data_IF_038475900203
#
_entry.id   IF_038475900203
#
_cell.length_a   1.000
_cell.length_b   1.000
_cell.length_c   1.000
_cell.angle_alpha   90.00
_cell.angle_beta   90.00
_cell.angle_gamma   90.00
#
_symmetry.space_group_name_H-M   'P 1'
#
loop_
_entity.id
_entity.type
_entity.pdbx_description
1 polymer ?
#
# COMPACT_ATOMS: atom_id res chain seq x y z
N UNK A 1 6.28 -0.38 15.04
CA UNK A 1 6.43 -0.53 13.95
C UNK A 1 5.71 0.84 13.01
N UNK A 2 5.03 1.35 13.59
CA UNK A 2 4.37 3.18 12.86
C UNK A 2 5.75 4.06 13.10
N UNK A 3 6.86 3.81 14.14
CA UNK A 3 7.80 5.16 13.92
C UNK A 3 8.96 4.74 13.28
N UNK A 4 8.95 4.02 12.40
CA UNK A 4 10.00 3.83 11.08
C UNK A 4 9.78 5.07 9.75
N UNK A 5 8.48 4.72 9.39
CA UNK A 5 8.00 5.85 8.28
C UNK A 5 8.13 7.18 8.61
N UNK A 6 7.96 7.48 9.70
CA UNK A 6 8.31 9.20 10.09
C UNK A 6 10.13 9.68 10.70
N UNK A 7 10.56 8.46 10.62
CA UNK A 7 12.10 8.65 10.78
C UNK A 7 12.85 8.85 9.47
N UNK A 8 12.14 8.29 8.42
CA UNK A 8 12.74 7.47 7.20
C UNK A 8 12.68 9.60 6.31
N UNK A 9 11.78 10.35 6.53
CA UNK A 9 11.32 11.38 5.70
C UNK A 9 12.83 12.50 6.12
N UNK A 10 13.50 12.01 7.03
CA UNK A 10 14.81 13.15 7.06
C UNK A 10 16.06 12.61 6.04
N UNK A 11 15.97 11.18 5.48
CA UNK A 11 17.44 11.40 5.35
C UNK A 11 17.88 11.07 3.48
N UNK A 12 16.46 11.29 3.09
CA UNK A 12 16.97 10.93 1.54
C UNK A 12 16.81 11.89 0.64
N UNK A 13 17.53 12.91 1.44
CA UNK A 13 17.96 14.49 0.51
C UNK A 13 18.95 14.41 -0.30
N UNK A 14 20.19 13.33 -0.35
CA UNK A 14 21.36 13.05 -1.28
C UNK A 14 21.21 11.81 -1.75
N UNK A 15 21.14 11.79 -2.94
CA UNK A 15 21.72 11.44 -4.15
C UNK A 15 20.54 11.17 -5.56
N UNK A 16 20.75 11.97 -6.36
CA UNK A 16 20.54 12.56 -7.66
C UNK A 16 21.45 11.83 -8.63
N UNK A 17 21.33 10.93 -9.88
CA UNK A 17 21.84 10.22 -11.11
C UNK A 17 22.77 9.90 -11.35
N UNK A 18 22.35 8.38 -12.33
CA UNK A 18 22.83 8.57 -13.40
C UNK A 18 22.44 7.24 -14.28
N UNK A 19 21.26 7.51 -15.10
CA UNK A 19 21.49 6.36 -16.27
C UNK A 19 22.11 6.51 -17.54
N UNK A 20 22.66 5.86 -18.07
CA UNK A 20 22.99 5.35 -19.48
C UNK A 20 22.42 4.69 -20.45
N UNK A 21 22.62 4.79 -21.97
CA UNK A 21 21.44 4.34 -22.73
C UNK A 21 22.11 3.27 -23.88
N UNK A 22 21.04 2.61 -24.10
CA UNK A 22 21.15 1.96 -25.64
C UNK A 22 21.92 0.72 -25.74
N UNK A 23 21.61 -0.05 -27.03
CA UNK A 23 21.23 0.11 -28.40
C UNK A 23 20.06 -1.20 -28.90
N UNK A 24 19.67 -1.28 -29.99
CA UNK A 24 18.34 -1.61 -30.80
C UNK A 24 18.89 -2.86 -31.41
N UNK A 25 17.81 -3.55 -31.85
CA UNK A 25 17.43 -4.28 -33.14
C UNK A 25 18.11 -6.35 -32.99
N UNK A 26 16.64 -7.10 -33.01
CA UNK A 26 16.68 -7.78 -33.83
C UNK A 26 15.12 -8.70 -34.21
N UNK A 27 14.81 -8.51 -35.18
CA UNK A 27 13.45 -9.06 -35.52
C UNK A 27 13.70 -10.56 -36.33
N UNK A 28 13.02 -11.70 -36.65
CA UNK A 28 12.01 -11.74 -37.63
C UNK A 28 10.91 -12.52 -36.86
N UNK A 29 10.01 -12.47 -38.21
CA UNK A 29 8.54 -12.85 -37.52
C UNK A 29 8.55 -14.40 -37.53
N UNK A 30 7.22 -14.60 -37.35
CA UNK A 30 6.29 -15.88 -37.21
C UNK A 30 4.50 -15.41 -37.28
N UNK A 31 3.93 -15.78 -38.50
CA UNK A 31 2.52 -15.15 -38.39
C UNK A 31 1.36 -16.60 -37.83
N UNK A 32 0.26 -15.81 -37.56
CA UNK A 32 -0.86 -16.35 -36.56
C UNK A 32 -1.79 -17.81 -36.59
N UNK A 33 -1.65 -17.94 -35.29
CA UNK A 33 -3.15 -18.74 -35.07
C UNK A 33 -4.27 -18.03 -34.39
N UNK A 34 -5.09 -17.93 -35.47
CA UNK A 34 -6.59 -17.66 -35.36
C UNK A 34 -7.46 -18.88 -34.62
N UNK A 35 -7.84 -18.43 -33.51
CA UNK A 35 -9.28 -19.30 -33.12
C UNK A 35 -10.50 -18.12 -33.10
N UNK A 36 -11.21 -18.95 -34.01
CA UNK A 36 -12.69 -18.06 -34.11
C UNK A 36 -13.45 -17.91 -32.49
N UNK A 37 -14.36 -17.23 -32.43
CA UNK A 37 -15.36 -17.53 -30.88
C UNK A 37 -16.50 -17.42 -31.44
N UNK A 38 -17.76 -18.10 -30.27
CA UNK A 38 -18.67 -18.46 -30.65
C UNK A 38 -19.40 -19.01 -29.00
N UNK A 39 -19.75 -18.13 -28.16
CA UNK A 39 -21.01 -18.44 -27.53
C UNK A 39 -21.49 -17.59 -26.35
N UNK A 40 -22.93 -17.07 -26.75
CA UNK A 40 -23.42 -15.73 -26.16
C UNK A 40 -23.30 -15.73 -24.27
N UNK A 41 -24.32 -14.77 -23.79
CA UNK A 41 -24.56 -14.48 -23.04
C UNK A 41 -24.76 -15.59 -21.54
N UNK A 42 -24.36 -15.62 -20.43
CA UNK A 42 -25.19 -16.58 -19.39
C UNK A 42 -25.31 -15.13 -18.25
N UNK A 43 -26.66 -15.57 -17.62
CA UNK A 43 -26.95 -14.36 -16.33
C UNK A 43 -26.02 -14.03 -15.37
N UNK A 44 -26.39 -13.39 -14.22
CA UNK A 44 -25.32 -12.72 -13.40
C UNK A 44 -25.80 -13.31 -12.39
N UNK A 45 -24.59 -13.89 -11.15
CA UNK A 45 -24.67 -14.78 -9.44
C UNK A 45 -25.13 -13.86 -9.02
N UNK A 46 -25.74 -14.08 -8.13
CA UNK A 46 -26.38 -12.98 -6.89
C UNK A 46 -25.43 -12.74 -5.95
N UNK A 47 -26.10 -11.43 -5.43
CA UNK A 47 -24.76 -11.10 -5.03
C UNK A 47 -24.66 -11.19 -3.35
N UNK A 48 -23.61 -11.29 -2.87
CA UNK A 48 -23.93 -11.69 -1.47
C UNK A 48 -23.64 -10.56 -0.44
N UNK A 49 -24.62 -10.35 0.28
CA UNK A 49 -24.89 -9.82 1.77
C UNK A 49 -23.52 -10.09 2.55
N UNK A 50 -22.51 -8.88 2.35
CA UNK A 50 -21.20 -8.72 3.38
C UNK A 50 -22.49 -8.24 4.57
N UNK A 51 -22.06 -8.81 6.02
CA UNK A 51 -22.26 -8.21 7.31
C UNK A 51 -21.80 -7.39 7.58
N UNK A 52 -22.38 -6.27 8.52
CA UNK A 52 -21.80 -5.20 8.92
C UNK A 52 -20.66 -5.25 9.93
N UNK A 53 -20.01 -3.93 9.72
CA UNK A 53 -18.83 -3.31 10.60
C UNK A 53 -19.45 -4.00 12.04
N UNK A 54 -17.57 -4.60 12.83
CA UNK A 54 -18.18 -4.14 14.37
C UNK A 54 -17.73 -2.38 14.95
N UNK A 55 -18.61 -2.43 16.09
CA UNK A 55 -18.72 -1.59 16.54
C UNK A 55 -17.80 -0.62 17.69
N UNK A 56 -16.74 -0.07 17.36
CA UNK A 56 -15.60 0.45 17.96
C UNK A 56 -15.89 0.85 19.40
N UNK A 57 -14.81 0.19 20.39
CA UNK A 57 -15.17 0.52 22.01
C UNK A 57 -14.46 1.80 22.53
N UNK A 58 -15.94 2.50 22.87
CA UNK A 58 -15.81 3.77 23.22
C UNK A 58 -14.63 3.58 24.79
N UNK A 59 -13.86 4.60 24.64
CA UNK A 59 -12.56 4.08 25.86
C UNK A 59 -13.06 5.23 26.86
N UNK A 60 -13.59 4.86 28.36
CA UNK A 60 -14.06 5.99 29.12
C UNK A 60 -13.42 5.90 30.09
N UNK A 61 -12.98 7.31 30.47
CA UNK A 61 -11.46 7.33 31.20
C UNK A 61 -12.15 7.31 33.21
N UNK A 62 -10.57 6.26 33.68
CA UNK A 62 -10.68 5.95 35.03
C UNK A 62 -10.89 7.24 36.31
N UNK A 63 -12.00 6.94 37.38
CA UNK A 63 -11.90 8.31 38.09
C UNK A 63 -11.17 8.24 39.23
N UNK A 64 -10.77 9.53 39.48
CA UNK A 64 -9.85 10.30 40.30
C UNK A 64 -10.51 9.50 41.79
N UNK A 65 -9.24 9.02 42.44
CA UNK A 65 -9.66 8.85 44.02
C UNK A 65 -8.74 9.84 44.62
N UNK A 66 -9.25 10.73 45.53
CA UNK A 66 -8.91 11.34 46.76
C UNK A 66 -9.06 10.43 48.34
N UNK A 67 -8.06 10.86 48.76
CA UNK A 67 -8.10 10.73 50.18
C UNK A 67 -7.45 9.31 51.00
N UNK A 68 -6.60 9.88 51.99
CA UNK A 68 -6.45 9.66 53.60
C UNK A 68 -5.85 8.48 54.09
N UNK A 69 -4.77 8.85 54.72
CA UNK A 69 -4.50 7.74 56.08
C UNK A 69 -3.32 7.50 56.44
N UNK A 70 -2.42 8.49 57.10
CA UNK A 70 -1.20 8.00 58.20
C UNK A 70 -1.14 6.89 58.72
N UNK A 71 0.07 6.48 58.60
CA UNK A 71 0.30 5.72 59.80
C UNK A 71 2.05 5.51 60.15
N UNK A 72 2.75 6.28 61.00
CA UNK A 72 4.49 6.14 61.27
C UNK A 72 4.67 4.89 62.20
N UNK A 73 5.63 4.57 62.18
CA UNK A 73 6.51 4.12 63.12
C UNK A 73 7.94 4.07 62.52
N UNK A 74 8.66 4.63 63.78
CA UNK A 74 10.38 4.90 63.38
C UNK A 74 10.97 3.66 64.44
N UNK A 75 11.81 3.51 63.54
CA UNK A 75 13.21 2.49 64.30
C UNK A 75 14.61 2.83 63.84
N UNK A 76 15.23 3.16 64.91
CA UNK A 76 16.60 3.54 64.90
C UNK A 76 17.94 2.89 63.66
N UNK A 77 18.80 3.91 63.66
CA UNK A 77 20.35 3.98 63.73
C UNK A 77 20.65 2.34 63.32
N UNK A 78 21.52 2.17 62.58
CA UNK A 78 23.67 1.79 62.27
C UNK A 78 24.19 2.65 60.99
N UNK A 79 25.61 2.91 61.91
CA UNK A 79 26.57 3.10 60.70
C UNK A 79 27.29 2.31 59.89
N UNK A 80 27.31 2.22 58.77
CA UNK A 80 27.92 1.49 57.64
C UNK A 80 28.37 2.24 56.38
N UNK A 81 30.01 2.43 56.55
CA UNK A 81 30.65 3.18 55.96
C UNK A 81 30.98 2.23 53.95
N UNK A 82 30.15 2.41 53.01
CA UNK A 82 30.48 1.73 51.89
C UNK A 82 29.51 2.53 50.88
N UNK A 83 30.81 3.17 49.96
CA UNK A 83 30.85 3.88 48.39
C UNK A 83 29.61 3.40 47.67
N UNK A 84 28.58 3.80 47.26
CA UNK A 84 27.62 3.51 46.48
C UNK A 84 27.55 4.53 45.47
N UNK A 85 28.12 4.03 44.04
CA UNK A 85 27.82 4.38 42.32
C UNK A 85 26.90 5.00 42.68
N UNK A 86 25.87 6.22 42.56
CA UNK A 86 24.58 6.67 42.23
C UNK A 86 24.82 6.43 40.49
N UNK A 87 24.25 5.18 40.29
CA UNK A 87 24.02 5.29 38.55
C UNK A 87 23.24 6.28 38.38
N UNK A 88 22.65 6.54 37.71
CA UNK A 88 21.64 7.80 37.28
C UNK A 88 20.49 6.70 36.74
N UNK A 89 19.16 6.31 37.17
CA UNK A 89 18.24 5.37 36.10
C UNK A 89 18.18 5.80 34.80
N UNK A 90 18.71 6.90 34.41
CA UNK A 90 18.36 7.50 32.83
C UNK A 90 19.46 6.76 31.97
N UNK A 91 20.56 6.29 32.55
CA UNK A 91 21.46 6.48 31.73
C UNK A 91 21.05 5.06 31.03
N UNK A 92 21.59 4.14 32.04
CA UNK A 92 20.96 2.85 31.78
C UNK A 92 19.77 2.59 30.30
N UNK A 93 18.95 3.08 30.43
CA UNK A 93 17.83 3.17 29.48
C UNK A 93 18.07 4.29 28.23
N UNK A 94 18.91 4.57 27.96
CA UNK A 94 19.79 5.38 26.84
C UNK A 94 20.37 4.99 25.92
N UNK A 95 21.34 4.39 26.68
CA UNK A 95 21.95 3.11 26.28
C UNK A 95 21.60 1.73 25.52
N UNK A 96 20.35 1.78 26.17
CA UNK A 96 20.01 0.09 25.86
C UNK A 96 18.59 0.61 24.63
N UNK A 97 18.52 1.89 24.41
CA UNK A 97 17.28 2.61 23.45
C UNK A 97 18.39 2.44 22.17
N UNK A 98 19.89 3.29 22.70
CA UNK A 98 20.74 3.88 21.29
C UNK A 98 21.52 2.55 20.91
N UNK A 99 21.56 1.15 21.73
CA UNK A 99 21.76 0.31 21.47
C UNK A 99 20.67 -0.98 20.22
N UNK A 100 19.70 -0.38 20.72
CA UNK A 100 18.70 -1.24 19.55
C UNK A 100 18.16 -0.30 18.60
N UNK A 101 18.18 0.92 18.56
CA UNK A 101 18.53 2.20 17.29
C UNK A 101 19.81 1.61 16.02
N UNK A 102 20.84 1.60 16.70
CA UNK A 102 22.15 0.84 15.77
C UNK A 102 21.67 -0.53 15.39
N UNK A 103 21.40 -1.38 16.21
CA UNK A 103 20.80 -2.73 15.27
C UNK A 103 19.73 -2.62 14.61
N UNK A 104 18.76 -1.89 14.73
CA UNK A 104 17.75 -1.96 13.49
C UNK A 104 18.42 -1.20 12.55
N UNK A 105 19.88 -0.31 12.48
CA UNK A 105 20.00 0.16 11.17
C UNK A 105 20.82 -1.07 10.48
N UNK A 106 21.64 -2.05 11.30
CA UNK A 106 22.39 -2.92 10.54
C UNK A 106 21.46 -3.80 9.99
N UNK A 107 20.44 -4.48 10.39
CA UNK A 107 19.37 -4.73 10.09
C UNK A 107 18.40 -4.11 8.75
N UNK A 108 18.92 -2.81 8.60
CA UNK A 108 18.24 -2.09 7.09
C UNK A 108 19.15 -2.02 7.05
N UNK A 109 20.74 -1.73 6.64
CA UNK A 109 21.56 -2.21 5.81
C UNK A 109 22.07 -3.52 5.23
N UNK A 110 21.67 -4.28 6.03
CA UNK A 110 21.63 -5.58 5.45
C UNK A 110 20.48 -6.35 4.27
N UNK A 111 19.23 -5.61 4.90
CA UNK A 111 18.03 -6.17 3.59
C UNK A 111 18.38 -4.96 2.50
N UNK A 112 18.75 -3.89 2.37
CA UNK A 112 18.98 -2.97 1.53
C UNK A 112 19.97 -3.63 0.69
N UNK A 113 21.40 -4.32 0.84
CA UNK A 113 22.41 -4.91 0.39
C UNK A 113 22.07 -6.25 0.14
N UNK A 114 21.31 -6.83 0.36
CA UNK A 114 20.32 -8.43 -0.11
C UNK A 114 19.53 -8.25 -1.23
N UNK A 115 19.09 -6.91 -1.69
CA UNK A 115 18.26 -6.75 -2.86
C UNK A 115 19.26 -6.87 -4.09
N UNK A 116 21.02 -6.70 -3.75
CA UNK A 116 21.51 -6.76 -5.26
C UNK A 116 21.39 -8.42 -5.18
N UNK A 117 21.55 -9.25 -4.62
CA UNK A 117 21.70 -10.65 -4.81
C UNK A 117 20.64 -11.59 -5.55
N UNK A 118 19.42 -10.72 -5.11
CA UNK A 118 18.03 -11.22 -5.62
C UNK A 118 17.57 -11.20 -6.70
N UNK A 119 18.02 -10.86 -8.06
CA UNK A 119 18.39 -11.29 -9.34
C UNK A 119 18.78 -12.67 -9.39
N UNK A 120 19.81 -13.19 -8.55
CA UNK A 120 20.90 -14.21 -9.13
C UNK A 120 20.35 -15.55 -7.54
N UNK A 121 20.38 -15.34 -6.85
CA UNK A 121 19.81 -16.16 -5.66
C UNK A 121 18.31 -16.07 -5.12
N UNK A 122 17.67 -15.15 -5.78
CA UNK A 122 15.71 -15.22 -5.28
C UNK A 122 15.96 -14.49 -4.10
N UNK A 123 14.18 -14.15 -3.92
CA UNK A 123 14.00 -13.84 -2.12
C UNK A 123 14.37 -14.91 -1.35
N UNK A 124 15.58 -15.46 -0.82
CA UNK A 124 15.81 -16.19 0.11
C UNK A 124 17.12 -15.66 1.26
N UNK A 125 17.25 -16.48 1.97
CA UNK A 125 18.39 -16.51 3.37
C UNK A 125 19.71 -16.51 2.99
N UNK A 126 19.95 -17.21 1.65
CA UNK A 126 21.19 -16.83 0.90
C UNK A 126 21.45 -15.45 0.71
N UNK A 127 20.32 -15.15 0.08
CA UNK A 127 20.62 -13.39 -0.52
C UNK A 127 21.09 -12.75 0.70
N UNK A 128 20.26 -12.71 1.74
CA UNK A 128 20.49 -12.11 2.95
C UNK A 128 21.59 -12.02 3.31
N UNK A 129 22.75 -13.74 3.28
CA UNK A 129 23.53 -14.05 3.87
C UNK A 129 25.03 -13.40 3.47
N UNK A 130 24.39 -13.12 2.27
CA UNK A 130 26.10 -12.19 1.19
C UNK A 130 25.38 -10.61 1.55
N UNK A 131 24.41 -10.40 1.63
CA UNK A 131 23.90 -8.76 1.64
C UNK A 131 24.55 -8.57 3.21
N UNK A 132 24.66 -9.43 4.42
CA UNK A 132 25.11 -9.14 5.32
C UNK A 132 26.86 -9.01 5.46
N UNK A 133 27.21 -10.29 4.56
CA UNK A 133 28.80 -10.10 4.15
C UNK A 133 29.55 -8.91 3.31
N UNK A 134 28.41 -8.25 2.54
CA UNK A 134 29.09 -7.36 1.50
C UNK A 134 28.84 -5.58 2.15
N UNK A 135 28.22 -5.60 3.54
CA UNK A 135 28.21 -5.06 4.61
C UNK A 135 29.02 -5.14 6.22
N UNK A 136 30.39 -5.96 5.77
CA UNK A 136 30.18 -6.64 6.96
C UNK A 136 29.90 -6.65 8.33
N UNK A 137 28.54 -6.81 8.44
CA UNK A 137 27.83 -7.54 9.38
C UNK A 137 27.97 -9.13 9.35
N UNK A 138 27.85 -9.76 11.12
CA UNK A 138 27.90 -10.95 11.09
C UNK A 138 26.37 -11.57 10.29
N UNK A 139 26.87 -13.32 9.46
CA UNK A 139 25.68 -13.69 9.42
C UNK A 139 24.33 -14.24 10.16
N UNK A 140 24.75 -14.21 11.64
CA UNK A 140 24.36 -14.49 12.70
C UNK A 140 22.87 -13.07 12.91
N UNK A 141 23.33 -12.05 12.78
CA UNK A 141 21.88 -10.82 12.17
C UNK A 141 20.73 -11.72 11.46
N UNK A 142 20.54 -12.64 10.58
CA UNK A 142 19.61 -13.11 10.04
C UNK A 142 18.33 -13.88 10.93
N UNK A 143 18.72 -14.10 12.04
CA UNK A 143 17.86 -14.98 13.14
C UNK A 143 17.78 -13.85 13.51
N UNK A 144 17.22 -12.57 13.20
CA UNK A 144 16.99 -11.77 14.03
C UNK A 144 15.52 -11.29 13.30
N UNK A 145 15.14 -11.95 11.52
CA UNK A 145 14.39 -11.18 10.94
C UNK A 145 13.25 -13.09 11.44
N UNK A 146 12.40 -12.84 11.89
CA UNK A 146 11.47 -13.37 12.63
C UNK A 146 10.40 -14.68 11.14
N UNK A 147 10.16 -13.93 10.14
CA UNK A 147 10.12 -14.55 9.42
C UNK A 147 10.37 -14.30 7.44
N UNK A 148 12.33 -13.91 8.33
CA UNK A 148 13.09 -14.14 7.13
C UNK A 148 12.88 -13.85 5.87
N UNK A 149 13.34 -14.76 4.49
CA UNK A 149 12.92 -13.98 3.16
C UNK A 149 11.22 -12.95 3.18
N UNK A 150 10.16 -13.86 3.56
CA UNK A 150 9.45 -12.34 3.71
C UNK A 150 9.70 -10.72 4.73
N UNK A 151 10.61 -10.96 5.47
CA UNK A 151 11.04 -9.81 5.78
C UNK A 151 12.05 -8.74 4.80
N UNK A 152 12.51 -9.56 3.88
CA UNK A 152 13.72 -9.42 2.69
C UNK A 152 12.30 -8.36 1.85
N UNK A 153 11.43 -9.49 1.19
CA UNK A 153 10.06 -8.88 0.45
C UNK A 153 9.21 -7.59 0.88
N UNK A 154 8.92 -7.67 2.16
CA UNK A 154 8.31 -6.41 2.89
C UNK A 154 9.37 -5.46 2.69
N UNK A 155 10.88 -5.29 2.81
CA UNK A 155 11.66 -4.34 3.13
C UNK A 155 11.61 -3.65 1.52
N UNK A 156 11.08 -4.39 0.76
CA UNK A 156 11.69 -3.90 -0.84
C UNK A 156 10.22 -3.14 -1.12
N UNK A 157 8.85 -4.07 -0.22
CA UNK A 157 7.82 -3.33 -0.38
C UNK A 157 7.59 -1.61 -0.15
N UNK A 158 8.31 -2.02 1.13
CA UNK A 158 8.38 -0.72 1.67
C UNK A 158 9.21 0.70 0.94
N UNK A 159 10.28 0.09 0.60
CA UNK A 159 11.43 0.71 -0.11
C UNK A 159 10.54 1.39 -1.47
N UNK A 160 10.09 0.87 -1.75
CA UNK A 160 9.13 1.20 -3.33
C UNK A 160 8.07 1.74 -2.89
N UNK A 161 7.26 1.70 -2.13
CA UNK A 161 6.58 2.81 -1.43
C UNK A 161 7.20 3.95 -1.25
N UNK A 162 8.22 4.12 -0.30
CA UNK A 162 8.63 5.43 -0.18
C UNK A 162 9.71 5.78 -1.06
N UNK A 163 10.05 5.34 -2.25
CA UNK A 163 10.73 5.76 -3.85
C UNK A 163 9.21 6.52 -4.36
N UNK A 164 8.82 5.96 -4.53
CA UNK A 164 7.12 6.40 -5.31
C UNK A 164 6.86 7.85 -4.42
N UNK A 165 6.89 7.87 -3.01
CA UNK A 165 6.31 8.93 -2.28
C UNK A 165 7.59 10.20 -2.97
N UNK A 166 8.95 9.70 -3.02
CA UNK A 166 10.22 10.55 -2.95
C UNK A 166 10.33 11.39 -4.33
N UNK A 167 9.79 10.31 -5.38
CA UNK A 167 9.64 10.53 -6.75
C UNK A 167 8.69 11.87 -6.61
N UNK A 168 7.23 11.68 -6.36
CA UNK A 168 6.04 12.38 -5.91
C UNK A 168 6.56 13.95 -5.85
N UNK A 169 7.25 13.81 -4.42
CA UNK A 169 7.48 15.39 -3.98
C UNK A 169 8.76 15.67 -4.63
N UNK A 170 9.66 15.18 -5.48
CA UNK A 170 10.40 15.49 -6.30
C UNK A 170 9.99 16.51 -7.39
N UNK A 171 8.86 16.08 -7.76
CA UNK A 171 8.63 16.89 -9.07
C UNK A 171 7.28 16.36 -9.59
N UNK A 172 7.59 14.75 -9.64
CA UNK A 172 6.50 14.47 -10.99
C UNK A 172 5.15 14.97 -10.31
N UNK A 173 5.45 15.20 -9.12
CA UNK A 173 3.66 15.62 -8.16
C UNK A 173 2.95 16.67 -8.95
N UNK A 174 3.82 17.46 -9.48
CA UNK A 174 3.65 18.90 -10.82
C UNK A 174 2.98 18.57 -11.66
N UNK A 175 4.07 17.20 -12.44
CA UNK A 175 3.36 16.56 -13.39
C UNK A 175 1.93 16.20 -13.69
N UNK A 176 2.06 15.58 -12.74
CA UNK A 176 0.28 15.08 -12.50
C UNK A 176 -0.68 16.06 -12.79
N UNK A 177 -0.25 17.24 -12.00
CA UNK A 177 -1.77 18.04 -11.79
C UNK A 177 -2.32 18.76 -13.60
N UNK A 178 -1.42 18.11 -14.81
CA UNK A 178 -1.61 18.84 -15.67
C UNK A 178 -2.43 17.31 -16.73
N UNK A 179 -2.42 16.52 -16.07
CA UNK A 179 -3.03 15.34 -16.56
C UNK A 179 -4.34 14.63 -16.13
N UNK A 180 -5.11 14.41 -16.89
CA UNK A 180 -6.47 13.99 -16.78
C UNK A 180 -6.57 12.78 -15.27
N UNK A 181 -7.67 12.55 -14.95
CA UNK A 181 -7.25 11.79 -13.37
C UNK A 181 -7.29 10.38 -14.02
N UNK A 182 -7.27 9.77 -15.40
CA UNK A 182 -7.29 8.21 -16.10
C UNK A 182 -5.57 8.23 -16.01
N UNK A 183 -4.88 8.98 -16.23
CA UNK A 183 -3.29 9.04 -16.91
C UNK A 183 -2.53 9.60 -15.73
N UNK A 184 -3.05 10.56 -14.53
CA UNK A 184 -2.64 9.94 -12.94
C UNK A 184 -2.14 9.00 -12.86
N UNK A 185 -3.51 8.43 -12.25
CA UNK A 185 -3.59 6.71 -12.00
C UNK A 185 -2.52 5.85 -12.58
N UNK A 186 -2.21 6.23 -14.33
CA UNK A 186 -1.81 5.10 -14.58
C UNK A 186 -0.65 5.18 -14.66
N UNK A 187 0.38 6.66 -14.90
CA UNK A 187 1.17 7.22 -14.58
C UNK A 187 1.96 6.39 -13.06
N UNK A 188 1.17 6.94 -12.00
CA UNK A 188 1.57 6.38 -10.23
C UNK A 188 1.63 4.70 -10.69
N UNK A 189 0.62 4.14 -11.60
CA UNK A 189 0.96 2.42 -11.14
C UNK A 189 2.20 2.27 -11.88
N UNK A 190 1.96 2.65 -12.99
CA UNK A 190 3.37 2.54 -14.02
C UNK A 190 4.93 2.28 -12.94
N UNK A 191 5.19 3.67 -12.74
CA UNK A 191 5.85 4.37 -11.81
C UNK A 191 6.37 2.62 -10.37
N UNK A 192 5.53 2.91 -10.18
CA UNK A 192 5.52 1.42 -9.15
C UNK A 192 6.36 0.02 -9.27
N UNK A 193 4.99 -0.15 -10.62
CA UNK A 193 5.33 -1.58 -10.96
C UNK A 193 6.80 -1.60 -11.92
N UNK A 194 7.13 -0.34 -12.29
CA UNK A 194 8.51 -0.05 -13.41
C UNK A 194 9.97 -0.52 -11.90
N UNK A 195 9.47 -0.41 -10.91
CA UNK A 195 10.44 -0.49 -9.93
C UNK A 195 10.59 -2.36 -9.65
N UNK A 196 9.88 -3.15 -9.76
CA UNK A 196 9.95 -4.00 -10.35
C UNK A 196 10.61 -4.58 -11.13
N UNK A 197 11.01 -4.25 -12.15
CA UNK A 197 11.20 -4.81 -13.48
C UNK A 197 12.42 -5.43 -13.18
N UNK A 198 13.82 -4.93 -12.58
CA UNK A 198 15.06 -5.57 -12.28
C UNK A 198 14.82 -7.16 -11.52
N UNK A 199 13.80 -7.25 -11.14
CA UNK A 199 13.46 -8.63 -9.83
C UNK A 199 12.83 -9.41 -10.79
N UNK A 200 11.79 -8.85 -12.26
CA UNK A 200 10.82 -9.69 -12.45
C UNK A 200 11.07 -11.28 -12.58
N UNK A 201 12.57 -11.43 -13.29
CA UNK A 201 12.81 -13.36 -12.60
C UNK A 201 12.28 -14.04 -11.97
N UNK A 202 12.06 -13.26 -10.80
CA UNK A 202 11.99 -13.44 -9.16
C UNK A 202 11.09 -13.11 -8.68
N UNK A 203 10.07 -12.40 -9.33
CA UNK A 203 8.85 -11.52 -8.51
C UNK A 203 7.84 -12.62 -8.38
N UNK A 204 7.67 -13.66 -9.04
CA UNK A 204 7.03 -15.00 -9.04
C UNK A 204 6.93 -15.79 -7.33
N UNK A 205 8.54 -16.04 -7.11
CA UNK A 205 8.79 -16.25 -5.67
C UNK A 205 8.36 -15.37 -4.53
N UNK A 206 8.28 -13.96 -5.00
CA UNK A 206 8.12 -12.98 -3.68
C UNK A 206 6.86 -13.10 -3.97
N UNK A 207 5.68 -12.83 -4.89
CA UNK A 207 4.62 -12.76 -4.83
C UNK A 207 3.88 -14.29 -3.90
N UNK A 208 4.29 -15.77 -3.83
CA UNK A 208 4.48 -16.46 -3.51
C UNK A 208 4.53 -16.51 -1.83
N UNK A 209 5.27 -15.69 -1.33
CA UNK A 209 6.05 -15.55 0.24
C UNK A 209 5.06 -14.37 0.58
N UNK A 210 4.50 -13.82 -0.49
CA UNK A 210 3.35 -12.87 0.07
C UNK A 210 2.26 -13.45 0.99
N UNK A 211 2.07 -14.32 -0.15
CA UNK A 211 0.32 -15.07 -0.47
C UNK A 211 0.16 -15.93 0.74
N UNK A 212 1.83 -16.29 1.41
CA UNK A 212 1.55 -17.36 2.50
C UNK A 212 1.22 -16.58 3.53
N UNK A 213 -0.41 -17.89 4.40
CA UNK A 213 -0.97 -17.33 5.34
C UNK A 213 -0.44 -16.48 6.47
N UNK A 214 0.54 -16.67 7.18
CA UNK A 214 1.48 -16.10 7.28
C UNK A 214 1.84 -14.52 7.36
N UNK A 215 2.20 -14.25 6.37
CA UNK A 215 2.44 -12.72 5.41
C UNK A 215 1.44 -11.96 4.52
N UNK A 216 0.15 -12.67 4.03
CA UNK A 216 -0.83 -11.91 3.78
C UNK A 216 -1.46 -10.60 4.16
N UNK A 217 -1.52 -11.16 5.11
CA UNK A 217 -1.92 -10.06 6.09
C UNK A 217 -1.26 -8.07 6.27
N UNK A 218 0.06 -8.81 5.99
CA UNK A 218 0.93 -7.51 6.42
C UNK A 218 1.04 -7.24 4.67
N UNK A 219 1.29 -8.30 3.77
CA UNK A 219 1.66 -7.90 2.28
C UNK A 219 -0.19 -7.12 1.43
N UNK A 220 -0.96 -7.47 2.32
CA UNK A 220 -2.11 -6.37 2.35
C UNK A 220 -2.12 -5.20 2.36
N UNK A 221 -1.81 -5.18 3.64
CA UNK A 221 -1.78 -3.71 4.64
C UNK A 221 -1.05 -2.76 3.39
N UNK A 222 0.81 -3.79 3.05
CA UNK A 222 1.10 -2.66 2.14
C UNK A 222 0.36 -2.64 0.81
N UNK A 223 0.19 -3.08 0.47
CA UNK A 223 -0.89 -3.19 -1.09
C UNK A 223 -1.99 -1.51 -0.69
N UNK A 224 -2.29 -2.06 0.06
CA UNK A 224 -3.67 -1.30 1.00
C UNK A 224 -2.96 0.52 1.23
N UNK A 225 -1.91 0.52 1.90
CA UNK A 225 -1.62 1.90 2.07
C UNK A 225 -0.61 2.10 0.64
N UNK A 226 -0.24 1.79 0.00
CA UNK A 226 0.29 2.05 -1.61
C UNK A 226 -0.77 2.95 -2.46
N UNK A 227 -2.11 2.09 -2.65
CA UNK A 227 -3.52 2.09 -3.58
C UNK A 227 -4.15 3.56 -2.91
N UNK A 228 -3.70 3.96 -1.33
CA UNK A 228 -4.13 4.97 -0.37
C UNK A 228 -3.04 6.50 -0.95
N UNK A 229 -1.27 5.80 -1.03
CA UNK A 229 -1.01 6.92 -1.37
C UNK A 229 -0.85 7.60 -3.27
N UNK A 230 -1.35 6.44 -3.75
CA UNK A 230 -1.96 6.66 -5.42
C UNK A 230 -3.03 7.49 -4.97
N UNK A 231 -3.87 7.96 -4.67
CA UNK A 231 -5.35 8.06 -4.64
C UNK A 231 -4.92 9.85 -4.24
N UNK A 232 -4.18 9.87 -3.59
CA UNK A 232 -3.82 11.02 -2.71
C UNK A 232 -2.90 12.30 -3.56
N UNK A 233 -2.14 11.38 -4.09
CA UNK A 233 -1.34 11.95 -5.40
C UNK A 233 -2.33 12.80 -6.49
N UNK A 234 -3.13 11.59 -7.08
CA UNK A 234 -4.06 11.88 -7.91
C UNK A 234 -4.73 12.88 -7.73
N UNK A 235 -4.82 13.78 -6.72
CA UNK A 235 -5.78 14.39 -5.98
C UNK A 235 -7.09 14.48 -6.19
N UNK A 236 -7.25 12.99 -5.96
CA UNK A 236 -8.65 12.71 -5.88
C UNK A 236 -9.71 14.02 -4.62
N UNK A 237 -9.85 14.75 -4.24
CA UNK A 237 -10.58 16.14 -4.01
C UNK A 237 -12.45 15.84 -3.42
N UNK A 238 -12.76 14.48 -3.85
CA UNK A 238 -14.40 15.14 -4.07
C UNK A 238 -15.50 13.89 -4.60
N UNK A 239 -15.23 12.65 -4.70
CA UNK A 239 -15.46 11.95 -5.50
C UNK A 239 -17.19 10.97 -4.37
N UNK A 240 -17.86 11.43 -4.85
CA UNK A 240 -19.21 10.61 -3.54
C UNK A 240 -18.89 9.16 -3.61
N UNK A 241 -18.11 8.83 -4.39
CA UNK A 241 -18.01 7.34 -4.03
C UNK A 241 -17.08 7.20 -3.03
N UNK A 242 -17.10 5.58 -2.27
CA UNK A 242 -17.15 4.90 -1.03
C UNK A 242 -15.59 5.07 -1.33
N UNK A 243 -14.56 5.77 -0.42
CA UNK A 243 -13.08 5.09 -0.36
C UNK A 243 -12.91 3.66 -0.04
N UNK A 244 -13.69 3.00 -0.02
CA UNK A 244 -13.49 1.53 -0.13
C UNK A 244 -13.32 0.94 -1.15
N UNK A 245 -14.43 1.23 -2.18
CA UNK A 245 -14.41 0.86 -3.43
C UNK A 245 -13.27 1.44 -4.41
N UNK A 246 -13.26 2.62 -4.15
CA UNK A 246 -11.70 3.10 -4.80
C UNK A 246 -10.94 2.46 -4.44
N UNK A 247 -10.38 1.95 -3.40
CA UNK A 247 -9.48 1.13 -3.13
C UNK A 247 -9.46 -0.31 -3.33
N UNK A 248 -10.29 -1.00 -3.62
CA UNK A 248 -10.87 -1.74 -4.13
C UNK A 248 -10.38 -2.30 -5.30
N UNK A 249 -10.99 -1.07 -6.33
CA UNK A 249 -10.51 -1.12 -7.51
C UNK A 249 -9.48 -0.41 -8.17
N UNK A 250 -9.00 0.13 -7.39
CA UNK A 250 -7.39 0.53 -7.77
C UNK A 250 -6.03 -0.53 -7.54
N UNK A 251 -6.53 -1.59 -5.88
CA UNK A 251 -5.96 -2.27 -5.30
C UNK A 251 -6.02 -3.56 -6.48
N UNK A 252 -7.41 -3.85 -7.37
CA UNK A 252 -7.55 -5.13 -8.48
C UNK A 252 -6.92 -4.96 -9.65
N UNK A 253 -6.79 -3.21 -9.61
CA UNK A 253 -6.28 -3.04 -11.17
C UNK A 253 -4.77 -3.41 -10.87
N UNK A 254 -4.00 -2.43 -10.07
CA UNK A 254 -3.13 -2.80 -9.06
C UNK A 254 -2.41 -4.20 -9.60
N UNK A 255 -2.85 -5.02 -8.94
CA UNK A 255 -2.67 -6.64 -8.86
C UNK A 255 -3.01 -7.71 -9.55
N UNK A 256 -3.73 -7.40 -10.11
CA UNK A 256 -3.77 -7.84 -11.87
C UNK A 256 -2.97 -7.30 -12.85
N UNK A 257 -2.50 -6.46 -12.97
CA UNK A 257 -1.51 -5.46 -13.31
C UNK A 257 0.00 -5.91 -13.13
N UNK A 258 -0.30 -6.37 -12.04
CA UNK A 258 1.14 -6.91 -11.91
C UNK A 258 1.24 -8.60 -12.12
N UNK A 259 0.35 -9.24 -11.77
CA UNK A 259 0.83 -11.08 -12.53
C UNK A 259 0.15 -10.18 -13.87
N UNK A 260 0.36 -9.78 -14.99
CA UNK A 260 -0.09 -9.85 -15.92
C UNK A 260 1.50 -9.16 -16.30
N UNK A 261 2.26 -8.42 -15.61
CA UNK A 261 3.55 -8.16 -15.81
C UNK A 261 4.79 -9.33 -15.46
N UNK A 262 4.29 -10.26 -14.83
CA UNK A 262 5.25 -11.50 -15.42
C UNK A 262 4.94 -12.57 -16.05
N UNK A 263 4.27 -12.24 -17.37
CA UNK A 263 4.32 -12.82 -18.31
C UNK A 263 4.35 -12.25 -19.76
N UNK A 264 4.52 -10.40 -19.50
CA UNK A 264 4.67 -9.71 -20.93
C UNK A 264 6.21 -10.12 -21.24
N UNK A 265 6.05 -10.28 -22.34
CA UNK A 265 7.28 -10.24 -23.34
C UNK A 265 7.97 -9.37 -24.20
N UNK A 266 6.80 -8.15 -24.42
CA UNK A 266 7.01 -7.32 -24.80
C UNK A 266 7.94 -6.28 -24.33
N UNK A 267 8.72 -5.39 -25.67
CA UNK A 267 9.62 -4.54 -25.32
C UNK A 267 8.94 -3.26 -24.54
N UNK A 268 9.81 -3.29 -23.17
CA UNK A 268 9.79 -2.34 -21.89
C UNK A 268 8.46 -2.50 -21.17
N UNK A 269 7.94 -3.65 -21.16
CA UNK A 269 6.62 -3.67 -20.49
C UNK A 269 5.02 -3.31 -21.53
N UNK A 270 5.72 -3.04 -22.93
CA UNK A 270 4.25 -2.24 -23.58
C UNK A 270 2.99 -2.37 -23.37
N UNK A 271 2.67 -3.88 -23.28
CA UNK A 271 1.81 -4.69 -23.40
C UNK A 271 0.89 -4.56 -21.92
N UNK A 272 2.11 -4.35 -20.86
CA UNK A 272 1.15 -4.06 -19.69
C UNK A 272 1.07 -2.85 -19.41
N UNK A 273 1.64 -1.79 -19.79
CA UNK A 273 1.03 -0.16 -19.77
C UNK A 273 0.05 -0.07 -20.79
N UNK A 274 -0.48 -0.87 -21.19
CA UNK A 274 -1.58 -0.71 -22.28
C UNK A 274 -2.98 -1.48 -21.68
N UNK A 275 -2.41 -2.42 -20.84
CA UNK A 275 -3.06 -3.35 -20.06
C UNK A 275 -3.84 -2.06 -18.92
N UNK A 276 -2.71 -1.78 -17.65
CA UNK A 276 -2.79 -1.08 -17.17
C UNK A 276 -4.18 0.35 -17.41
N UNK A 277 -3.41 1.01 -18.49
CA UNK A 277 -4.63 2.30 -18.99
C UNK A 277 -5.85 1.92 -19.42
N UNK A 278 -6.12 0.74 -20.06
CA UNK A 278 -7.36 0.45 -20.52
C UNK A 278 -8.40 -0.14 -18.92
N UNK A 279 -7.25 -0.63 -18.18
CA UNK A 279 -8.15 -0.75 -16.71
C UNK A 279 -9.02 0.45 -15.80
N UNK A 280 -7.43 1.40 -15.98
CA UNK A 280 -8.05 2.59 -15.24
C UNK A 280 -9.17 3.26 -16.20
N UNK A 281 -9.20 3.28 -17.27
CA UNK A 281 -10.08 4.10 -18.08
C UNK A 281 -11.15 3.13 -17.62
N UNK A 282 -11.81 2.07 -18.27
CA UNK A 282 -12.68 1.08 -17.86
C UNK A 282 -13.21 1.22 -16.66
N UNK A 283 -12.46 1.37 -15.52
CA UNK A 283 -13.05 1.85 -13.95
C UNK A 283 -13.82 3.11 -14.44
N UNK A 284 -13.13 4.08 -14.43
CA UNK A 284 -13.16 5.69 -14.62
C UNK A 284 -14.85 5.78 -15.07
N UNK A 285 -14.67 5.17 -16.28
CA UNK A 285 -16.23 5.13 -17.23
C UNK A 285 -17.16 4.29 -16.75
N UNK A 286 -16.95 3.24 -16.06
CA UNK A 286 -17.56 3.02 -15.12
C UNK A 286 -18.51 3.33 -14.00
N UNK A 287 -17.73 4.55 -13.67
CA UNK A 287 -17.91 5.24 -12.10
C UNK A 287 -18.82 6.19 -12.92
N UNK A 288 -18.71 6.87 -14.04
CA UNK A 288 -19.20 8.05 -14.68
C UNK A 288 -20.87 7.17 -14.86
N UNK A 289 -21.40 5.91 -15.46
CA UNK A 289 -22.42 5.34 -15.71
C UNK A 289 -22.93 5.11 -15.13
N UNK A 290 -22.31 5.10 -13.63
CA UNK A 290 -23.39 4.33 -12.33
C UNK A 290 -23.85 6.13 -11.64
N UNK A 291 -22.90 7.19 -12.10
CA UNK A 291 -23.46 8.35 -11.52
C UNK A 291 -24.50 8.69 -12.46
N UNK A 292 -24.39 8.62 -13.55
CA UNK A 292 -25.26 9.05 -14.43
C UNK A 292 -26.91 8.70 -14.50
N UNK A 293 -26.41 7.18 -13.99
CA UNK A 293 -27.93 6.58 -13.84
C UNK A 293 -28.31 6.63 -12.92
N UNK A 294 -27.40 6.98 -11.69
CA UNK A 294 -28.35 7.15 -10.19
C UNK A 294 -29.40 8.60 -10.43
N UNK A 295 -28.34 9.85 -11.41
CA UNK A 295 -29.12 10.90 -11.26
C UNK A 295 -30.35 11.16 -12.05
N UNK A 296 -30.24 10.06 -13.11
CA UNK A 296 -31.68 9.85 -14.03
C UNK A 296 -33.01 9.19 -12.92
N UNK A 297 -32.38 8.31 -12.20
CA UNK A 297 -33.14 7.86 -11.42
C UNK A 297 -33.38 9.01 -10.65
N UNK A 298 -32.70 9.17 -9.61
CA UNK A 298 -33.28 10.57 -8.97
C UNK A 298 -34.24 11.66 -9.64
N UNK A 299 -33.84 12.56 -10.50
CA UNK A 299 -34.64 13.22 -11.34
C UNK A 299 -36.21 12.62 -12.33
N UNK A 300 -36.05 11.63 -12.29
CA UNK A 300 -37.41 10.64 -12.63
C UNK A 300 -38.24 10.72 -11.41
N UNK A 301 -37.71 10.40 -10.79
CA UNK A 301 -38.89 9.96 -8.83
C UNK A 301 -38.99 11.29 -8.45
N UNK A 302 -38.20 12.44 -8.79
CA UNK A 302 -38.62 14.01 -7.85
C UNK A 302 -39.44 14.23 -9.30
N UNK A 303 -39.70 13.91 -10.65
CA UNK A 303 -40.24 14.63 -11.44
C UNK A 303 -41.96 14.07 -11.70
N UNK A 304 -41.95 12.38 -11.30
CA UNK A 304 -42.88 11.88 -10.98
C UNK A 304 -43.81 12.11 -9.86
N UNK A 305 -43.00 12.27 -8.38
CA UNK A 305 -43.67 12.63 -7.75
C UNK A 305 -45.14 13.86 -7.33
N UNK A 306 -44.29 15.17 -8.20
CA UNK A 306 -45.28 16.37 -8.43
C UNK A 306 -46.92 15.91 -9.36
N UNK A 307 -46.32 15.14 -10.81
CA UNK A 307 -47.65 15.20 -11.80
C UNK A 307 -48.87 13.82 -10.88
N UNK A 308 -48.28 12.87 -10.00
CA UNK A 308 -49.20 12.41 -9.46
C UNK A 308 -50.36 12.83 -8.53
N UNK A 309 -49.33 13.70 -7.80
CA UNK A 309 -50.39 14.35 -6.67
C UNK A 309 -51.11 15.52 -7.42
N UNK A 310 -50.91 16.12 -8.71
CA UNK A 310 -51.20 16.85 -9.36
C UNK A 310 -52.84 16.29 -10.30
N UNK A 311 -53.01 15.11 -10.77
CA UNK A 311 -53.48 14.36 -11.80
C UNK A 311 -54.56 13.91 -10.27
N UNK A 312 -54.42 13.81 -9.30
CA UNK A 312 -55.06 13.39 -7.95
C UNK A 312 -55.89 14.14 -7.87
N UNK A 313 -55.25 15.71 -7.36
CA UNK A 313 -56.31 16.68 -7.00
C UNK A 313 -57.48 17.10 -8.55
N UNK A 314 -56.64 16.85 -8.97
CA UNK A 314 -57.58 17.49 -10.30
C UNK A 314 -59.13 15.84 -10.48
N UNK A 315 -58.24 14.79 -10.19
CA UNK A 315 -59.57 13.83 -10.04
C UNK A 315 -60.77 14.10 -8.73
N UNK A 316 -59.74 14.61 -7.82
CA UNK A 316 -60.97 14.73 -6.44
C UNK A 316 -61.68 16.22 -6.69
N UNK A 317 -61.29 17.30 -7.26
CA UNK A 317 -61.74 18.41 -7.50
C UNK A 317 -63.39 18.21 -8.69
N UNK A 318 -63.10 17.38 -9.56
CA UNK A 318 -64.33 16.88 -10.61
C UNK A 318 -65.55 15.97 -10.03
N UNK A 319 -65.47 15.98 -8.71
CA UNK A 319 -66.58 15.02 -8.07
C UNK A 319 -67.46 15.66 -6.97
N UNK A 320 -67.11 16.85 -7.26
CA UNK A 320 -67.99 18.36 -5.83
C UNK A 320 -69.01 19.00 -6.40
N UNK A 321 -69.28 18.87 -7.84
CA UNK A 321 -70.28 19.82 -8.62
C UNK A 321 -71.30 19.08 -9.20
#
# INVERSE_FOLDING_TARGET
MASSLAARRILSRAAVARRLPLPLAFSPAIAPRRFSAGAGPSPPPPTPTLPPPPLEPVTEPPPRSEGAGAASSSSSATDGAGGAHRSSPGAAAGARRQAGAGYEEEQEKVLRASLLHVPRMGWSESAMVAGARDVGVSPAIIGAFPRKEAALVEFFMDDCLQQLIDRIDAGEGEQLKNLILSERLSKLVRMRLEMQAPYISKWPQALSIQSQPTNVSTSLKQRAVLVDEMWHAAGDSGSDIDWYVKRTVLGGIYSTSEVYMLTDNSPDFRDTWTFVNRRIKDALDLKKTFQEAAYLAEAVGAGMGGTVKGVLNRVFQNRSA
#
